data_IF_868869602072
#
_entry.id   IF_868869602072
#
_cell.length_a   1.000
_cell.length_b   1.000
_cell.length_c   1.000
_cell.angle_alpha   90.00
_cell.angle_beta   90.00
_cell.angle_gamma   90.00
#
_symmetry.space_group_name_H-M   'P 1'
#
loop_
_entity.id
_entity.type
_entity.pdbx_description
1 polymer ?
#
# COMPACT_ATOMS: atom_id res chain seq x y z
N UNK A 1 -6.84 16.93 -0.52
CA UNK A 1 -5.72 16.16 -0.13
C UNK A 1 -5.94 14.76 -1.48
N UNK A 2 -5.08 14.48 -2.32
CA UNK A 2 -4.79 13.53 -3.27
C UNK A 2 -4.78 12.24 -2.60
N UNK A 3 -6.36 11.65 -2.86
CA UNK A 3 -6.19 10.07 -2.30
C UNK A 3 -5.25 8.94 -2.48
N UNK A 4 -4.92 9.03 -3.66
CA UNK A 4 -3.89 8.00 -4.23
C UNK A 4 -2.18 8.51 -3.96
N UNK A 5 -2.04 9.32 -3.46
CA UNK A 5 -0.32 10.05 -2.76
C UNK A 5 -0.75 9.31 -1.04
N UNK A 6 -1.84 9.80 -0.57
CA UNK A 6 -2.00 9.02 0.71
C UNK A 6 -2.07 7.71 0.82
N UNK A 7 -2.45 7.18 -0.09
CA UNK A 7 -2.49 5.28 -0.67
C UNK A 7 -1.35 4.90 -0.59
N UNK A 8 -0.60 5.86 -1.43
CA UNK A 8 1.13 5.60 -1.74
C UNK A 8 1.91 5.09 -0.73
N UNK A 9 1.33 6.62 -0.06
CA UNK A 9 2.32 6.80 1.37
C UNK A 9 2.22 5.42 2.46
N UNK A 10 1.07 5.38 2.02
CA UNK A 10 0.77 3.77 3.28
C UNK A 10 1.13 2.73 2.72
N UNK A 11 1.06 2.26 1.70
CA UNK A 11 1.71 1.53 0.99
C UNK A 11 3.26 1.39 1.69
N UNK A 12 4.39 2.75 1.50
CA UNK A 12 5.52 2.53 1.88
C UNK A 12 5.72 2.35 3.44
N UNK A 13 4.26 3.01 4.36
CA UNK A 13 4.70 2.56 5.55
C UNK A 13 4.42 1.12 6.04
N UNK A 14 3.52 0.18 4.87
CA UNK A 14 3.36 -0.98 5.31
C UNK A 14 4.56 -1.87 4.57
N UNK A 15 5.45 -1.66 3.66
CA UNK A 15 6.29 -2.18 3.59
C UNK A 15 7.68 -2.25 4.67
N UNK A 16 7.43 -0.47 5.43
CA UNK A 16 8.43 -0.41 6.52
C UNK A 16 7.82 -1.50 7.97
N UNK A 17 6.68 -1.75 7.85
CA UNK A 17 5.93 -2.69 8.85
C UNK A 17 6.36 -4.22 8.85
N UNK A 18 6.42 -4.67 7.58
CA UNK A 18 6.62 -5.94 7.25
C UNK A 18 7.96 -5.87 6.88
N UNK A 19 8.34 -5.29 6.86
CA UNK A 19 10.15 -5.61 6.83
C UNK A 19 10.61 -5.83 8.48
N UNK A 20 9.82 -5.16 9.43
CA UNK A 20 10.33 -5.12 11.08
C UNK A 20 9.42 -6.62 11.43
N UNK A 21 8.64 -6.72 10.93
CA UNK A 21 8.11 -8.23 10.63
C UNK A 21 8.91 -9.53 10.49
N UNK A 22 9.48 -8.99 9.53
CA UNK A 22 10.94 -10.31 8.96
C UNK A 22 11.64 -10.13 9.75
N UNK A 23 12.54 -9.29 10.54
CA UNK A 23 13.60 -8.84 11.62
C UNK A 23 13.30 -9.60 12.88
N UNK A 24 11.65 -9.27 12.89
CA UNK A 24 10.95 -10.28 14.31
C UNK A 24 11.48 -11.55 13.81
N UNK A 25 11.39 -12.37 13.28
CA UNK A 25 11.67 -13.44 12.59
C UNK A 25 13.28 -14.05 13.05
N UNK A 26 14.00 -12.77 12.57
CA UNK A 26 15.56 -13.26 12.74
C UNK A 26 15.87 -12.77 14.62
N UNK A 27 14.74 -11.75 15.08
CA UNK A 27 14.89 -11.08 16.33
C UNK A 27 13.73 -11.39 16.83
N UNK A 28 13.77 -12.04 17.62
CA UNK A 28 12.43 -11.99 18.51
C UNK A 28 12.19 -10.66 19.24
N UNK A 29 12.77 -9.62 19.91
CA UNK A 29 13.25 -8.46 20.33
C UNK A 29 12.71 -7.53 19.13
N UNK A 30 12.12 -7.36 18.31
CA UNK A 30 11.66 -6.69 17.18
C UNK A 30 10.40 -7.05 16.98
N UNK A 31 9.57 -5.60 17.60
CA UNK A 31 8.40 -5.65 17.91
C UNK A 31 7.28 -5.22 17.17
N UNK A 32 6.93 -4.97 15.63
CA UNK A 32 6.92 -3.98 14.64
C UNK A 32 5.16 -3.04 15.39
N UNK A 33 4.58 -3.79 15.98
CA UNK A 33 3.23 -2.77 16.56
C UNK A 33 3.66 -2.09 17.25
N UNK A 34 5.06 -1.73 18.47
CA UNK A 34 6.05 -0.68 18.99
C UNK A 34 6.21 0.92 18.53
N UNK A 35 6.59 0.37 16.64
CA UNK A 35 6.88 1.42 15.82
C UNK A 35 6.03 2.02 15.74
N UNK A 36 6.28 3.79 15.60
CA UNK A 36 5.64 4.82 15.69
C UNK A 36 5.16 4.92 13.99
N UNK A 37 4.14 4.42 13.33
CA UNK A 37 3.51 4.42 12.07
C UNK A 37 2.48 6.08 11.93
N UNK A 38 2.36 6.68 10.79
CA UNK A 38 1.74 7.82 10.21
C UNK A 38 0.19 6.72 10.54
N UNK A 39 -0.13 5.95 10.33
CA UNK A 39 -1.20 5.59 10.11
C UNK A 39 -1.47 4.13 10.96
N UNK A 40 -3.08 3.69 10.91
CA UNK A 40 -3.12 2.24 11.13
C UNK A 40 -2.46 1.60 10.28
N UNK A 41 -1.56 0.34 10.40
CA UNK A 41 -1.01 -0.38 9.58
C UNK A 41 -2.58 -2.13 9.62
N UNK A 42 -3.43 -2.27 9.25
CA UNK A 42 -4.66 -3.21 9.72
C UNK A 42 -5.19 -3.78 8.38
N UNK A 43 -5.76 -4.50 8.68
CA UNK A 43 -6.89 -5.31 7.08
C UNK A 43 -7.90 -4.07 6.80
N UNK A 44 -8.44 -3.70 8.07
CA UNK A 44 -9.61 -2.20 8.29
C UNK A 44 -9.47 -1.20 6.93
N UNK A 45 -8.10 -0.90 7.54
CA UNK A 45 -7.79 0.65 6.93
C UNK A 45 -7.59 0.51 5.52
N UNK A 46 -6.81 -0.63 4.98
CA UNK A 46 -6.73 -1.26 3.72
C UNK A 46 -8.07 -1.12 2.91
N UNK A 47 -9.14 -1.92 3.39
CA UNK A 47 -10.15 -1.81 3.47
C UNK A 47 -11.22 -0.69 3.21
N UNK A 48 -11.08 0.05 3.99
CA UNK A 48 -11.39 1.88 3.64
C UNK A 48 -11.11 2.38 2.34
N UNK A 49 -8.96 2.28 2.63
CA UNK A 49 -8.49 2.69 1.42
C UNK A 49 -8.97 2.17 0.11
N UNK A 50 -9.28 1.29 -0.50
CA UNK A 50 -9.79 0.53 -1.50
C UNK A 50 -10.97 0.85 -1.73
N UNK A 51 -11.85 0.84 -0.76
CA UNK A 51 -13.20 1.73 -0.93
C UNK A 51 -13.53 2.78 -1.29
N UNK A 52 -12.27 3.84 -0.77
CA UNK A 52 -12.57 5.12 -1.31
C UNK A 52 -11.26 5.52 -2.57
N UNK A 53 -10.54 4.56 -3.06
CA UNK A 53 -10.35 4.29 -4.51
C UNK A 53 -11.41 4.23 -5.36
N UNK A 54 -12.01 3.13 -5.02
CA UNK A 54 -13.23 2.58 -6.13
C UNK A 54 -14.55 3.93 -5.75
N UNK A 55 -14.23 4.94 -5.06
CA UNK A 55 -15.53 5.97 -5.45
C UNK A 55 -14.68 7.37 -6.03
N UNK A 56 -13.47 7.20 -5.78
CA UNK A 56 -12.28 7.76 -6.48
C UNK A 56 -12.79 7.95 -7.99
N UNK A 57 -12.73 6.41 -8.60
CA UNK A 57 -12.91 5.76 -10.15
C UNK A 57 -14.36 6.54 -10.87
N UNK A 58 -14.79 6.64 -9.93
CA UNK A 58 -16.33 7.21 -10.19
C UNK A 58 -16.56 8.75 -10.40
N UNK A 59 -15.68 9.61 -9.85
CA UNK A 59 -15.77 10.77 -9.86
C UNK A 59 -14.62 11.14 -11.73
N UNK A 60 -15.35 11.26 -12.64
CA UNK A 60 -14.42 11.18 -14.04
C UNK A 60 -13.11 11.71 -14.01
N UNK A 61 -12.63 12.60 -12.92
CA UNK A 61 -11.34 13.31 -13.04
C UNK A 61 -10.06 11.80 -13.12
N UNK A 62 -10.16 11.04 -12.38
CA UNK A 62 -9.49 10.26 -12.02
C UNK A 62 -9.02 8.39 -12.96
N UNK A 63 -7.72 8.27 -13.16
CA UNK A 63 -8.04 7.22 -13.77
C UNK A 63 -7.29 6.21 -12.35
N UNK A 64 -8.18 5.51 -12.16
CA UNK A 64 -8.21 4.32 -10.64
C UNK A 64 -8.56 2.68 -11.71
N UNK A 65 -7.75 2.04 -11.47
CA UNK A 65 -7.84 0.97 -12.01
C UNK A 65 -7.88 -0.18 -11.29
N UNK A 66 -8.42 0.02 -10.02
CA UNK A 66 -8.38 -1.15 -8.18
C UNK A 66 -8.72 -2.27 -8.94
N UNK A 67 -9.52 -3.10 -9.60
CA UNK A 67 -9.81 -4.30 -10.46
C UNK A 67 -9.06 -5.01 -10.80
N UNK A 68 -7.54 -4.51 -11.01
CA UNK A 68 -6.61 -5.35 -11.15
C UNK A 68 -5.31 -5.42 -10.66
N UNK A 69 -5.31 -4.75 -9.66
CA UNK A 69 -4.13 -4.24 -8.55
C UNK A 69 -3.56 -5.72 -7.95
N UNK A 70 -4.40 -6.58 -7.07
CA UNK A 70 -4.17 -7.85 -6.65
C UNK A 70 -5.33 -8.57 -7.03
N UNK A 71 -5.43 -9.92 -6.61
CA UNK A 71 -6.31 -11.25 -7.00
C UNK A 71 -6.95 -11.01 -5.62
N UNK A 72 -8.23 -11.32 -5.71
CA UNK A 72 -8.95 -11.59 -3.79
C UNK A 72 -7.93 -12.61 -2.51
N UNK A 73 -7.26 -13.73 -3.30
CA UNK A 73 -6.11 -14.31 -2.29
C UNK A 73 -4.95 -13.54 -2.06
N UNK A 74 -4.68 -13.10 -2.82
CA UNK A 74 -3.64 -11.87 -2.86
C UNK A 74 -4.18 -10.49 -1.70
N UNK A 75 -4.96 -10.09 -1.79
CA UNK A 75 -5.28 -9.42 -0.63
C UNK A 75 -5.37 -9.89 0.60
N UNK A 76 -6.27 -11.10 0.42
CA UNK A 76 -6.52 -11.94 2.22
C UNK A 76 -5.03 -12.28 2.61
N UNK A 77 -4.69 -13.09 2.11
CA UNK A 77 -2.96 -13.07 2.75
C UNK A 77 -2.46 -11.54 3.41
N UNK A 78 -2.05 -10.53 2.56
CA UNK A 78 -1.92 -9.20 3.03
C UNK A 78 -2.87 -8.94 4.23
N UNK A 79 -4.38 -8.88 4.26
CA UNK A 79 -4.61 -8.59 5.50
C UNK A 79 -4.68 -8.99 6.38
N UNK A 80 -4.70 -10.81 6.28
CA UNK A 80 -4.14 -11.33 7.68
C UNK A 80 -3.18 -11.58 8.19
N UNK A 81 -1.83 -11.49 7.54
CA UNK A 81 -0.30 -10.71 7.56
C UNK A 81 -0.22 -8.98 8.73
N UNK A 82 -1.07 -7.93 7.95
CA UNK A 82 -1.03 -7.51 8.43
C UNK A 82 -2.03 -7.13 9.91
N UNK A 83 -3.07 -7.98 10.25
CA UNK A 83 -3.76 -8.23 11.67
C UNK A 83 -2.82 -8.82 12.47
N UNK A 84 -2.31 -9.50 11.81
CA UNK A 84 -1.58 -10.63 12.89
C UNK A 84 -0.11 -10.28 13.13
N UNK A 85 0.24 -9.43 12.02
CA UNK A 85 1.41 -8.65 12.97
C UNK A 85 0.97 -7.65 14.53
N UNK A 86 -0.14 -7.29 13.40
CA UNK A 86 -1.05 -5.65 14.42
C UNK A 86 -1.07 -6.17 15.94
N UNK A 87 -1.80 -7.41 15.94
CA UNK A 87 -2.70 -7.82 16.69
C UNK A 87 -1.01 -8.91 17.11
N UNK A 88 0.34 -8.98 17.35
CA UNK A 88 1.31 -9.88 17.56
C UNK A 88 0.67 -11.02 17.75
N UNK A 89 0.36 -11.78 16.91
CA UNK A 89 0.17 -13.08 16.72
C UNK A 89 0.52 -13.98 15.67
N UNK A 90 1.91 -13.68 16.85
CA UNK A 90 3.11 -14.68 16.09
C UNK A 90 2.93 -16.16 15.45
N UNK A 91 2.37 -16.86 16.15
CA UNK A 91 1.86 -18.49 16.09
C UNK A 91 1.39 -18.93 14.46
N UNK A 92 0.42 -17.87 14.15
CA UNK A 92 -0.85 -17.55 13.30
C UNK A 92 -0.20 -17.81 11.71
N UNK A 93 1.03 -16.70 11.68
CA UNK A 93 1.93 -16.98 10.77
C UNK A 93 3.12 -17.26 10.45
N UNK A 94 4.07 -17.22 9.45
CA UNK A 94 5.03 -17.79 9.55
C UNK A 94 6.55 -16.42 8.43
N UNK A 95 7.61 -16.41 8.48
CA UNK A 95 8.24 -16.01 7.56
C UNK A 95 8.35 -15.83 5.68
N UNK A 96 7.55 -16.98 5.57
CA UNK A 96 6.70 -16.96 3.76
C UNK A 96 5.78 -16.03 3.85
N UNK A 97 4.65 -16.06 4.87
CA UNK A 97 4.11 -15.25 4.55
C UNK A 97 3.69 -13.54 4.47
N UNK A 98 5.20 -13.26 5.73
CA UNK A 98 5.34 -11.67 5.45
C UNK A 98 6.33 -11.61 4.27
N UNK A 99 6.86 -12.87 3.36
CA UNK A 99 7.44 -12.18 2.13
C UNK A 99 6.51 -12.48 1.00
N UNK A 100 5.31 -12.80 1.20
CA UNK A 100 4.29 -12.72 0.64
C UNK A 100 3.43 -11.70 0.75
N UNK A 101 3.43 -11.39 1.68
CA UNK A 101 2.62 -9.85 2.03
C UNK A 101 3.28 -8.64 1.46
N UNK A 102 4.80 -8.63 1.50
CA UNK A 102 5.95 -7.57 0.62
C UNK A 102 5.73 -7.43 -0.47
N UNK A 103 6.02 -8.86 -1.28
CA UNK A 103 5.21 -9.24 -2.54
C UNK A 103 4.26 -8.25 -3.25
N UNK A 104 3.12 -8.42 -2.36
CA UNK A 104 1.85 -8.24 -2.48
C UNK A 104 2.04 -6.52 -2.32
N UNK A 105 2.32 -6.12 -1.59
CA UNK A 105 2.46 -4.69 -0.97
C UNK A 105 3.35 -4.04 -2.57
N UNK A 106 4.55 -4.17 -2.43
CA UNK A 106 5.06 -3.51 -3.97
C UNK A 106 4.54 -3.94 -5.32
N UNK A 107 3.47 -5.08 -5.49
CA UNK A 107 2.56 -5.00 -6.15
C UNK A 107 1.60 -3.68 -6.60
N UNK A 108 1.13 -3.52 -5.42
CA UNK A 108 -0.18 -2.52 -5.08
C UNK A 108 0.39 -1.39 -5.04
N UNK A 109 1.49 -0.46 -4.42
CA UNK A 109 2.34 0.41 -4.72
C UNK A 109 2.72 1.14 -6.21
N UNK A 110 3.30 -0.32 -7.03
CA UNK A 110 3.51 0.30 -8.45
C UNK A 110 2.05 0.25 -9.02
N UNK A 111 1.28 -0.25 -8.65
CA UNK A 111 -0.34 -0.33 -9.19
C UNK A 111 -0.61 1.25 -9.27
N UNK A 112 -0.59 1.78 -7.82
CA UNK A 112 -1.32 3.18 -7.52
C UNK A 112 -0.30 4.06 -7.95
N UNK A 113 0.64 3.93 -7.77
CA UNK A 113 1.88 5.05 -8.80
C UNK A 113 1.77 4.69 -10.16
N UNK A 114 1.54 4.00 -11.11
CA UNK A 114 0.96 4.23 -12.44
C UNK A 114 0.17 4.73 -12.59
N UNK A 115 -1.29 4.89 -11.66
CA UNK A 115 -2.45 5.28 -11.57
C UNK A 115 -2.18 6.95 -11.40
N UNK A 116 -1.22 7.33 -10.21
CA UNK A 116 -1.08 8.64 -9.97
C UNK A 116 -0.18 9.16 -11.01
N UNK A 117 0.63 8.67 -11.98
CA UNK A 117 1.48 9.28 -13.73
C UNK A 117 0.44 9.31 -14.54
N UNK A 118 -0.46 8.43 -14.69
CA UNK A 118 -1.78 8.34 -15.50
C UNK A 118 -2.73 9.27 -15.50
N UNK A 119 -2.98 9.69 -14.03
CA UNK A 119 -3.82 10.91 -13.64
C UNK A 119 -3.40 12.11 -14.29
N UNK A 120 -2.08 12.34 -13.82
CA UNK A 120 -1.03 13.31 -13.99
C UNK A 120 -0.87 13.57 -15.88
N UNK A 121 -0.76 12.69 -16.41
CA UNK A 121 -0.72 12.32 -17.79
C UNK A 121 -1.95 13.26 -18.35
N UNK A 122 -2.99 12.67 -17.85
CA UNK A 122 -4.54 13.71 -18.63
C UNK A 122 -4.62 14.56 -17.91
N UNK A 123 -4.37 14.85 -16.47
CA UNK A 123 -4.97 16.67 -16.24
C UNK A 123 -3.75 17.56 -16.65
N UNK A 124 -2.85 16.53 -17.69
CA UNK A 124 -2.06 18.10 -17.43
C UNK A 124 -1.25 17.97 -16.66
N UNK A 125 0.55 17.96 -17.27
CA UNK A 125 1.12 18.10 -16.14
C UNK A 125 0.97 19.37 -14.99
N UNK A 126 1.64 19.08 -13.88
CA UNK A 126 2.07 20.78 -13.15
C UNK A 126 2.94 21.34 -14.14
N UNK A 127 2.75 22.66 -13.89
CA UNK A 127 3.40 23.65 -15.22
C UNK A 127 4.78 23.37 -14.90
N UNK A 128 5.39 22.99 -13.76
CA UNK A 128 6.95 22.25 -13.08
C UNK A 128 7.73 21.35 -14.43
N UNK A 129 6.96 20.39 -15.03
CA UNK A 129 7.49 19.70 -15.90
C UNK A 129 7.72 20.53 -17.41
N UNK A 130 6.70 21.50 -17.77
CA UNK A 130 6.65 22.29 -18.87
C UNK A 130 8.15 23.07 -18.69
N UNK A 131 9.01 23.37 -17.47
CA UNK A 131 9.76 23.86 -17.33
C UNK A 131 11.36 23.04 -17.78
N UNK A 132 11.01 21.66 -18.12
CA UNK A 132 11.93 20.64 -19.11
C UNK A 132 11.74 20.87 -20.89
N UNK A 133 10.71 21.12 -20.85
CA UNK A 133 10.69 21.52 -22.73
C UNK A 133 11.24 22.45 -23.12
N UNK A 134 12.76 22.43 -22.81
CA UNK A 134 13.65 22.86 -23.84
C UNK A 134 14.06 22.32 -24.85
N UNK A 135 13.41 23.96 -25.96
CA UNK A 135 13.44 23.65 -27.70
C UNK A 135 14.37 23.23 -28.29
#
# INVERSE_FOLDING_TARGET
>A
MNILYDVRDWFYECDRFLFLAEVHYQRENVIPSEHRFSEELTSSRLDDMLRDLKNLGKENDYCVTSENWASKDELLILKETLDNISSEKWDDMDAECVAKAKAIVHKLANAVNADIIKTNDMRGCPSIYNACRII
#
